data_IF_613074908504
#
_entry.id   IF_613074908504
#
_cell.length_a   1.000
_cell.length_b   1.000
_cell.length_c   1.000
_cell.angle_alpha   90.00
_cell.angle_beta   90.00
_cell.angle_gamma   90.00
#
_symmetry.space_group_name_H-M   'P 1'
#
loop_
_entity.id
_entity.type
_entity.pdbx_description
1 polymer ?
#
# COMPACT_ATOMS: atom_id res chain seq x y z
N UNK A 1 -12.70 -1.09 8.98
CA UNK A 1 -11.22 -1.06 9.39
C UNK A 1 -10.48 0.45 9.05
N UNK A 2 -10.61 0.55 8.20
CA UNK A 2 -10.08 1.90 7.19
C UNK A 2 -10.14 3.42 8.37
N UNK A 3 -11.00 3.50 8.53
CA UNK A 3 -11.56 4.68 9.19
C UNK A 3 -10.71 4.82 10.86
N UNK A 4 -10.04 3.83 11.48
CA UNK A 4 -9.24 3.31 12.17
C UNK A 4 -8.07 3.53 12.18
N UNK A 5 -7.52 2.84 10.83
CA UNK A 5 -6.03 2.90 10.60
C UNK A 5 -5.58 3.96 10.03
N UNK A 6 -6.53 4.53 8.98
CA UNK A 6 -5.83 5.69 7.94
C UNK A 6 -5.08 5.13 6.95
N UNK A 7 -4.99 3.68 6.46
CA UNK A 7 -3.91 3.13 5.70
C UNK A 7 -4.70 3.32 4.31
N UNK A 8 -5.79 3.64 3.98
CA UNK A 8 -6.06 4.16 2.28
C UNK A 8 -5.44 5.55 2.26
N UNK A 9 -5.89 6.39 3.50
CA UNK A 9 -5.01 7.71 3.15
C UNK A 9 -4.23 8.13 3.50
N UNK A 10 -3.00 7.50 3.86
CA UNK A 10 -1.51 7.46 3.88
C UNK A 10 -1.12 6.50 2.23
N UNK A 11 -1.73 5.79 1.83
CA UNK A 11 -1.50 5.02 0.60
C UNK A 11 -2.06 5.85 -0.35
N UNK A 12 -3.19 6.61 -0.32
CA UNK A 12 -3.45 7.85 -1.44
C UNK A 12 -2.50 9.06 -1.09
N UNK A 13 -1.89 9.14 -0.24
CA UNK A 13 -0.88 10.35 0.00
C UNK A 13 0.76 10.10 -0.69
N UNK A 14 0.96 8.73 -1.17
CA UNK A 14 1.83 7.96 -1.49
C UNK A 14 1.80 7.84 -3.34
N UNK A 15 0.44 8.10 -3.61
CA UNK A 15 0.24 7.84 -4.17
C UNK A 15 -0.14 9.43 -5.86
N UNK A 16 -0.56 10.53 -4.59
CA UNK A 16 -0.37 11.48 -4.53
C UNK A 16 1.34 12.67 -5.60
N UNK A 17 2.28 11.71 -4.20
CA UNK A 17 3.62 12.01 -4.42
C UNK A 17 3.71 10.80 -5.77
N UNK A 18 3.57 10.37 -6.25
CA UNK A 18 3.68 8.81 -7.87
C UNK A 18 3.37 10.09 -8.86
N UNK A 19 1.78 10.60 -8.74
CA UNK A 19 1.38 11.02 -9.89
C UNK A 19 2.51 12.50 -10.45
N UNK A 20 2.67 13.41 -9.18
CA UNK A 20 3.68 14.26 -9.15
C UNK A 20 5.21 14.33 -9.25
N UNK A 21 5.48 12.63 -9.67
CA UNK A 21 6.85 12.82 -9.51
C UNK A 21 7.88 13.10 -8.59
N UNK A 22 7.26 12.83 -7.47
CA UNK A 22 7.93 13.31 -6.38
C UNK A 22 8.52 12.12 -5.76
N UNK A 23 9.38 11.53 -6.13
CA UNK A 23 10.01 9.92 -5.87
C UNK A 23 10.39 10.05 -4.67
N UNK A 24 11.30 10.81 -4.21
CA UNK A 24 11.95 11.00 -2.91
C UNK A 24 10.71 11.30 -1.05
N UNK A 25 9.74 12.00 -1.73
CA UNK A 25 8.54 12.28 -1.23
C UNK A 25 7.30 11.00 -0.84
N UNK A 26 7.58 10.40 -1.95
CA UNK A 26 7.07 9.17 -2.28
C UNK A 26 7.35 8.29 -2.07
N UNK A 27 8.55 7.70 -1.78
CA UNK A 27 9.41 6.59 -0.38
C UNK A 27 9.03 6.88 0.76
N UNK A 28 9.43 8.21 1.09
CA UNK A 28 9.23 8.18 2.18
C UNK A 28 8.09 8.21 3.07
N UNK A 29 6.51 8.41 2.17
CA UNK A 29 5.29 8.37 2.02
C UNK A 29 5.21 6.81 2.20
N UNK A 30 5.77 5.75 1.49
CA UNK A 30 5.60 4.42 0.82
C UNK A 30 6.18 4.11 2.84
N UNK A 31 7.13 4.06 2.89
CA UNK A 31 7.88 3.79 4.41
C UNK A 31 7.06 3.82 5.64
N UNK A 32 6.01 5.68 6.05
CA UNK A 32 4.96 5.45 5.88
C UNK A 32 3.76 4.84 6.65
N UNK A 33 3.09 4.34 5.12
CA UNK A 33 2.23 3.30 4.84
C UNK A 33 2.47 1.82 5.83
N UNK A 34 3.95 1.51 5.16
CA UNK A 34 4.19 0.17 5.32
C UNK A 34 4.21 -0.03 6.60
N UNK A 35 4.96 0.85 7.71
CA UNK A 35 4.85 1.37 9.43
C UNK A 35 3.21 0.56 9.57
N UNK A 36 2.17 1.35 9.07
CA UNK A 36 0.82 1.44 9.32
C UNK A 36 0.72 -0.12 8.61
N UNK A 37 1.01 -0.20 7.92
CA UNK A 37 0.77 -1.84 7.60
C UNK A 37 1.11 -2.73 8.77
N UNK A 38 2.16 -3.00 9.16
CA UNK A 38 3.09 -3.86 9.96
C UNK A 38 2.10 -3.62 11.25
N UNK A 39 1.71 -2.75 11.66
CA UNK A 39 0.66 -2.76 12.96
C UNK A 39 -1.02 -3.45 12.91
N UNK A 40 -1.02 -3.24 11.68
CA UNK A 40 -2.68 -4.07 11.34
C UNK A 40 -3.04 -4.83 10.96
N UNK A 41 -1.92 -5.74 9.89
CA UNK A 41 -1.41 -7.35 9.23
C UNK A 41 -1.55 -8.13 10.76
N UNK A 42 -1.07 -8.58 11.91
CA UNK A 42 -1.29 -9.47 13.11
C UNK A 42 -2.78 -9.02 13.49
N UNK A 43 -3.70 -7.87 13.32
CA UNK A 43 -4.87 -8.01 13.54
C UNK A 43 -5.70 -9.06 12.73
N UNK A 44 -4.97 -9.08 11.24
CA UNK A 44 -5.84 -9.45 10.42
C UNK A 44 -5.79 -11.61 10.32
N UNK A 45 -4.66 -11.98 10.53
CA UNK A 45 -4.08 -12.99 10.95
C UNK A 45 -4.86 -14.29 11.20
N UNK A 46 -6.62 -13.94 11.67
CA UNK A 46 -7.46 -15.08 12.22
C UNK A 46 -8.28 -15.16 11.27
N UNK A 47 -9.68 -14.26 10.94
CA UNK A 47 -10.24 -14.08 10.31
C UNK A 47 -10.21 -13.98 8.37
N UNK A 48 -9.02 -13.16 8.38
CA UNK A 48 -8.23 -13.24 6.72
C UNK A 48 -7.98 -14.07 5.96
N UNK A 49 -8.34 -14.36 4.73
CA UNK A 49 -7.40 -15.38 3.54
C UNK A 49 -6.16 -14.51 3.95
N UNK A 50 -5.55 -15.87 4.16
CA UNK A 50 -3.51 -15.11 4.06
C UNK A 50 -2.87 -14.78 2.90
N UNK A 51 -3.71 -15.30 2.16
CA UNK A 51 -3.34 -14.67 0.40
C UNK A 51 -3.73 -13.03 0.16
N UNK A 52 -4.40 -13.05 0.76
CA UNK A 52 -4.71 -10.63 0.47
C UNK A 52 -3.89 -10.42 1.41
N UNK A 53 -3.38 -10.88 2.39
CA UNK A 53 -2.01 -10.39 3.42
C UNK A 53 -0.48 -10.53 2.06
N UNK A 54 -0.80 -11.69 2.26
CA UNK A 54 0.74 -11.78 1.16
C UNK A 54 0.64 -11.03 0.04
N UNK A 55 -0.49 -10.43 -1.10
CA UNK A 55 -0.60 -10.23 -1.72
C UNK A 55 -0.07 -8.96 -2.09
N UNK A 56 -0.65 -8.10 -1.02
CA UNK A 56 -0.56 -6.55 -0.37
C UNK A 56 1.34 -6.09 -0.12
N UNK A 57 1.66 -7.79 0.58
CA UNK A 57 3.19 -7.21 0.94
C UNK A 57 4.48 -7.60 -0.19
N UNK A 58 3.49 -8.26 -1.64
CA UNK A 58 4.16 -8.45 -2.43
C UNK A 58 4.13 -7.34 -3.41
N UNK A 59 3.37 -6.81 -3.07
CA UNK A 59 3.17 -5.46 -4.30
C UNK A 59 4.03 -4.10 -3.89
N UNK A 60 3.69 -4.40 -2.17
CA UNK A 60 4.80 -3.47 -1.51
C UNK A 60 6.17 -3.16 -2.27
N UNK A 61 6.64 -4.97 -2.32
CA UNK A 61 8.31 -4.92 -2.42
C UNK A 61 7.93 -4.53 -4.30
N UNK A 62 6.74 -4.71 -4.76
CA UNK A 62 6.91 -4.10 -6.43
C UNK A 62 7.04 -3.09 -6.50
N UNK A 63 5.77 -1.90 -5.34
CA UNK A 63 6.05 -0.49 -5.57
C UNK A 63 7.21 0.18 -5.13
N UNK A 64 7.91 -0.51 -3.97
CA UNK A 64 9.88 -0.12 -3.55
C UNK A 64 10.58 -0.05 -4.65
N UNK A 65 10.34 -1.19 -6.24
CA UNK A 65 11.10 -0.98 -6.96
C UNK A 65 10.68 -0.18 -8.34
N UNK A 66 9.68 0.00 -8.19
CA UNK A 66 8.77 1.15 -9.44
C UNK A 66 9.51 2.36 -8.67
N UNK A 67 9.36 2.58 -7.33
CA UNK A 67 9.46 4.29 -7.11
C UNK A 67 11.42 3.99 -7.45
N UNK A 68 12.23 3.27 -7.04
CA UNK A 68 13.40 3.32 -6.97
C UNK A 68 13.83 3.32 -8.62
N UNK A 69 13.26 2.70 -9.67
CA UNK A 69 13.61 2.96 -11.04
C UNK A 69 12.55 4.41 -11.70
N UNK A 70 12.34 4.97 -10.61
CA UNK A 70 10.68 5.78 -11.49
C UNK A 70 9.83 5.65 -12.21
N UNK A 71 9.36 4.48 -12.05
CA UNK A 71 8.31 4.17 -13.02
C UNK A 71 7.15 4.27 -12.41
N UNK A 72 6.59 5.73 -13.28
CA UNK A 72 5.39 6.03 -12.83
C UNK A 72 4.04 5.00 -13.20
N UNK A 73 4.23 4.28 -14.00
CA UNK A 73 2.86 3.67 -14.04
C UNK A 73 2.79 2.22 -14.02
N UNK A 74 3.79 1.64 -13.53
CA UNK A 74 3.75 0.38 -12.66
C UNK A 74 3.63 1.00 -11.25
N UNK A 75 4.08 1.99 -10.98
CA UNK A 75 4.02 2.65 -9.51
C UNK A 75 1.89 2.73 -8.87
N UNK A 76 1.70 3.40 -10.20
CA UNK A 76 0.37 3.48 -9.99
C UNK A 76 -0.40 2.37 -10.17
N UNK A 77 -0.33 1.29 -11.43
CA UNK A 77 -0.53 -0.01 -11.12
C UNK A 77 -0.42 -0.79 -9.81
N UNK A 78 0.86 -0.42 -9.03
CA UNK A 78 1.05 -1.48 -8.15
C UNK A 78 -0.23 -0.89 -6.77
N UNK A 79 -0.36 1.09 -6.94
CA UNK A 79 -0.97 1.34 -5.94
C UNK A 79 -2.33 1.29 -5.99
N UNK A 80 -3.10 0.59 -7.22
CA UNK A 80 -4.25 0.33 -7.61
C UNK A 80 -4.87 -0.85 -7.00
N UNK A 81 -3.97 -1.74 -7.19
CA UNK A 81 -4.10 -3.60 -6.40
C UNK A 81 -3.64 -3.58 -5.02
N UNK A 82 -2.75 -2.60 -4.30
CA UNK A 82 -3.30 -2.38 -2.77
C UNK A 82 -4.51 -1.78 -2.52
N UNK A 83 -5.20 -0.71 -2.88
CA UNK A 83 -6.01 0.03 -2.55
C UNK A 83 -7.35 -1.79 -2.62
N UNK A 84 -7.49 -2.01 -4.18
CA UNK A 84 -8.00 -2.91 -4.33
C UNK A 84 -8.18 -4.18 -3.51
N UNK A 85 -6.99 -4.59 -2.74
CA UNK A 85 -7.05 -5.64 -1.58
C UNK A 85 -7.45 -5.41 -0.69
N UNK A 86 -7.26 -4.28 -0.38
CA UNK A 86 -7.35 -3.82 1.08
C UNK A 86 -9.08 -3.20 1.12
N UNK A 87 -9.46 -3.07 0.19
CA UNK A 87 -11.25 -2.68 -0.01
C UNK A 87 -11.43 -4.15 0.08
N UNK A 88 -11.13 -5.44 -0.18
CA UNK A 88 -12.01 -6.48 -0.34
C UNK A 88 -11.49 -7.37 1.24
N UNK A 89 -10.42 -6.70 2.15
CA UNK A 89 -10.70 -7.22 3.10
C UNK A 89 -11.10 -6.40 4.35
N UNK A 90 -11.23 -4.92 4.09
CA UNK A 90 -12.70 -4.01 4.38
C UNK A 90 -13.88 -4.63 4.37
N UNK A 91 -14.17 -5.14 3.12
CA UNK A 91 -15.53 -5.63 3.28
C UNK A 91 -16.10 -7.06 3.81
N UNK A 92 -14.68 -7.46 4.53
CA UNK A 92 -14.98 -9.10 5.11
C UNK A 92 -15.87 -8.78 6.73
#
# INVERSE_FOLDING_TARGET
MDSSSQFSKQLAGTESYINKEKWEEAKSSLKSTEKTWQKIKPLLQIDIDHDYVNDIEDNFVKLKAYLKERDKSNSSATIMLIQRLWQQIDQM
#
